data_IF_745149396326
#
_entry.id   IF_745149396326
#
_cell.length_a   1.000
_cell.length_b   1.000
_cell.length_c   1.000
_cell.angle_alpha   90.00
_cell.angle_beta   90.00
_cell.angle_gamma   90.00
#
_symmetry.space_group_name_H-M   'P 1'
#
loop_
_entity.id
_entity.type
_entity.pdbx_description
1 polymer ?
#
# COMPACT_ATOMS: atom_id res chain seq x y z
N UNK A 1 17.47 13.75 -17.37
CA UNK A 1 16.82 12.31 -16.69
C UNK A 1 15.52 11.85 -17.41
N UNK A 2 16.08 10.67 -17.65
CA UNK A 2 14.93 9.77 -18.44
C UNK A 2 13.57 9.24 -17.67
N UNK A 3 12.56 9.77 -18.08
CA UNK A 3 10.82 9.43 -17.52
C UNK A 3 10.76 8.90 -18.18
N UNK A 4 10.62 7.16 -17.50
CA UNK A 4 10.35 6.20 -18.31
C UNK A 4 9.13 5.22 -17.34
N UNK A 5 8.77 5.21 -17.82
CA UNK A 5 6.76 4.45 -16.94
C UNK A 5 7.16 2.69 -17.68
N UNK A 6 6.81 1.76 -16.28
CA UNK A 6 6.73 0.64 -17.38
C UNK A 6 5.13 0.04 -16.67
N UNK A 7 4.55 -0.47 -17.72
CA UNK A 7 3.21 -0.69 -17.26
C UNK A 7 2.96 -2.29 -17.48
N UNK A 8 2.96 -3.05 -16.23
CA UNK A 8 2.48 -4.28 -16.19
C UNK A 8 1.66 -4.47 -15.93
N UNK A 9 0.79 -5.66 -16.94
CA UNK A 9 -0.36 -6.34 -17.27
C UNK A 9 -0.49 -7.63 -16.42
N UNK A 10 -1.65 -8.24 -16.73
CA UNK A 10 -2.00 -9.69 -16.39
C UNK A 10 -1.57 -10.33 -14.93
N UNK A 11 -1.50 -8.82 -14.13
CA UNK A 11 -1.39 -10.07 -12.74
C UNK A 11 -0.23 -10.97 -12.66
N UNK A 12 -0.06 -12.18 -11.52
CA UNK A 12 1.29 -13.07 -11.52
C UNK A 12 0.94 -13.52 -12.98
N UNK A 13 0.23 -13.93 -13.42
CA UNK A 13 -0.51 -14.85 -14.47
C UNK A 13 -0.28 -16.03 -13.80
N UNK A 14 -0.42 -16.22 -12.90
CA UNK A 14 -1.45 -17.69 -11.78
C UNK A 14 -2.05 -17.50 -11.52
N UNK A 15 -3.41 -18.49 -11.24
CA UNK A 15 -4.54 -18.82 -10.68
C UNK A 15 -4.43 -18.61 -9.26
N UNK A 16 -5.49 -17.93 -8.32
CA UNK A 16 -5.51 -18.21 -6.91
C UNK A 16 -4.62 -17.13 -6.25
N UNK A 17 -4.03 -15.86 -7.61
CA UNK A 17 -3.25 -14.89 -7.00
C UNK A 17 -4.17 -13.63 -7.10
N UNK A 18 -3.96 -12.71 -6.28
CA UNK A 18 -4.59 -11.30 -7.06
C UNK A 18 -3.72 -10.46 -7.82
N UNK A 19 -4.35 -9.39 -8.06
CA UNK A 19 -3.71 -8.00 -8.85
C UNK A 19 -2.43 -7.36 -7.43
N UNK A 20 -3.21 -7.41 -6.34
CA UNK A 20 -1.98 -7.17 -5.24
C UNK A 20 -0.73 -7.87 -5.17
N UNK A 21 -1.04 -9.47 -5.10
CA UNK A 21 0.08 -10.20 -5.01
C UNK A 21 0.97 -10.05 -6.56
N UNK A 22 0.46 -9.95 -7.64
CA UNK A 22 1.34 -9.27 -8.80
C UNK A 22 2.16 -8.14 -8.89
N UNK A 23 1.53 -6.75 -7.52
CA UNK A 23 1.63 -5.38 -7.49
C UNK A 23 2.82 -5.59 -6.91
N UNK A 24 2.84 -6.59 -5.28
CA UNK A 24 4.25 -6.95 -4.58
C UNK A 24 5.24 -7.33 -5.01
N UNK A 25 4.82 -8.56 -6.09
CA UNK A 25 6.22 -9.40 -7.01
C UNK A 25 7.13 -8.70 -7.64
N UNK A 26 6.15 -7.81 -8.56
CA UNK A 26 6.90 -6.68 -9.43
C UNK A 26 7.36 -6.01 -8.72
N UNK A 27 7.05 -5.52 -7.79
CA UNK A 27 7.69 -4.42 -7.08
C UNK A 27 9.43 -4.83 -6.36
N UNK A 28 8.84 -6.49 -6.00
CA UNK A 28 10.15 -7.18 -5.28
C UNK A 28 11.32 -7.37 -6.28
N UNK A 29 11.03 -7.67 -8.21
CA UNK A 29 11.59 -8.36 -8.59
C UNK A 29 12.46 -6.87 -9.60
N UNK A 30 12.00 -5.37 -9.51
CA UNK A 30 12.79 -4.20 -10.31
C UNK A 30 12.91 -3.57 -8.82
N UNK A 31 13.30 -4.08 -7.55
CA UNK A 31 13.68 -3.12 -6.06
C UNK A 31 13.17 -1.73 -6.00
N UNK A 32 11.96 -1.85 -6.26
CA UNK A 32 10.99 -0.85 -6.05
C UNK A 32 11.26 -0.26 -4.24
N UNK A 33 11.13 0.76 -4.46
CA UNK A 33 11.12 1.54 -3.18
C UNK A 33 10.21 1.48 -1.99
N UNK A 34 9.05 1.41 -2.47
CA UNK A 34 7.76 1.43 -2.28
C UNK A 34 6.86 1.16 -3.07
N UNK A 35 5.55 0.35 -2.88
CA UNK A 35 4.64 0.11 -3.41
C UNK A 35 3.53 1.14 -2.62
N UNK A 36 2.50 1.92 -3.91
CA UNK A 36 1.88 2.99 -3.65
C UNK A 36 0.22 1.68 -4.37
N UNK A 37 -0.31 1.76 -3.07
CA UNK A 37 -1.61 1.07 -3.95
C UNK A 37 -2.97 2.68 -3.74
N UNK A 38 -3.29 3.12 -4.69
CA UNK A 38 -3.94 4.41 -5.10
C UNK A 38 -5.45 3.33 -5.14
N UNK A 39 -6.58 3.91 -4.11
CA UNK A 39 -7.70 3.50 -3.44
C UNK A 39 -8.69 4.74 -3.58
N UNK A 40 -10.07 3.85 -3.50
CA UNK A 40 -11.02 5.34 -2.89
C UNK A 40 -11.28 5.80 -2.01
N UNK A 41 -10.60 5.12 -1.02
CA UNK A 41 -10.58 5.51 0.75
C UNK A 41 -9.28 6.24 0.86
N UNK A 42 -9.43 7.19 2.13
CA UNK A 42 -8.45 7.66 2.53
C UNK A 42 -7.03 7.04 2.74
N UNK A 43 -7.47 6.21 3.27
CA UNK A 43 -5.72 5.06 3.92
C UNK A 43 -6.76 3.88 4.90
N UNK A 44 -6.36 3.41 5.72
CA UNK A 44 -6.72 2.46 6.42
C UNK A 44 -7.58 2.46 7.97
N UNK A 45 -8.71 2.02 8.34
CA UNK A 45 -9.14 2.87 9.29
C UNK A 45 -9.06 1.49 10.29
N UNK A 46 -9.49 2.18 11.89
CA UNK A 46 -9.53 0.58 13.23
C UNK A 46 -10.75 0.34 12.87
N UNK A 47 -11.73 0.64 11.64
CA UNK A 47 -13.32 0.10 11.35
C UNK A 47 -13.70 0.81 10.13
N UNK A 48 -14.54 -0.10 9.59
CA UNK A 48 -15.62 0.85 8.58
C UNK A 48 -15.79 2.08 9.08
N UNK A 49 -15.54 3.32 8.17
CA UNK A 49 -15.50 4.57 8.61
C UNK A 49 -17.17 4.77 7.60
N UNK A 50 -17.68 3.74 7.24
CA UNK A 50 -18.97 3.62 6.32
C UNK A 50 -20.17 3.20 7.51
N UNK A 51 -19.77 2.88 8.37
CA UNK A 51 -20.35 1.86 9.35
C UNK A 51 -20.04 2.52 11.15
N UNK A 52 -19.12 3.88 10.94
CA UNK A 52 -18.88 3.74 12.08
C UNK A 52 -18.27 5.05 12.13
N UNK A 53 -18.81 6.47 12.53
CA UNK A 53 -18.39 7.62 11.82
C UNK A 53 -17.06 8.52 12.70
N UNK A 54 -16.51 7.31 13.77
CA UNK A 54 -15.97 8.06 14.77
C UNK A 54 -14.70 6.90 14.23
N UNK A 55 -14.13 6.16 13.36
CA UNK A 55 -13.34 5.10 12.48
C UNK A 55 -12.04 6.44 12.60
N UNK A 56 -10.90 6.26 13.26
CA UNK A 56 -10.21 6.55 13.34
C UNK A 56 -8.72 5.88 11.93
N UNK A 57 -8.53 7.14 11.26
CA UNK A 57 -7.49 6.56 10.07
C UNK A 57 -6.33 6.35 10.81
N UNK A 58 -5.84 5.47 10.64
CA UNK A 58 -4.04 5.40 10.97
C UNK A 58 -3.18 5.70 9.67
N UNK A 59 -2.13 6.86 10.81
CA UNK A 59 -1.38 7.17 9.83
C UNK A 59 -0.18 6.29 9.42
N UNK A 60 0.56 5.43 10.34
CA UNK A 60 1.26 4.02 10.42
C UNK A 60 0.60 2.86 10.69
N UNK A 61 1.15 1.66 10.03
CA UNK A 61 0.75 0.63 10.49
C UNK A 61 2.22 -0.46 10.56
N UNK A 62 2.37 -1.53 11.26
CA UNK A 62 3.12 -2.53 11.17
C UNK A 62 2.57 -3.35 9.70
N UNK A 63 3.35 -4.60 9.38
CA UNK A 63 2.64 -5.57 8.57
C UNK A 63 2.21 -6.34 9.52
N UNK A 64 2.33 -6.50 10.46
CA UNK A 64 2.17 -7.59 11.76
C UNK A 64 0.62 -7.24 12.64
N UNK A 65 0.66 -6.18 12.66
CA UNK A 65 -0.86 -5.30 12.99
C UNK A 65 -1.65 -5.60 12.27
N UNK A 66 -1.63 -5.30 10.41
CA UNK A 66 -2.58 -5.35 9.64
C UNK A 66 -2.67 -6.76 9.65
N UNK A 67 -2.12 -7.84 9.55
CA UNK A 67 -2.20 -9.25 9.68
C UNK A 67 -3.06 -9.32 10.60
N UNK A 68 -2.86 -9.16 12.31
CA UNK A 68 -2.92 -9.49 13.46
C UNK A 68 -4.88 -9.00 13.68
N UNK A 69 -4.99 -7.63 12.72
CA UNK A 69 -6.51 -7.23 13.08
C UNK A 69 -7.01 -7.39 11.62
N UNK A 70 -6.33 -8.61 11.03
CA UNK A 70 -7.33 -8.76 9.69
C UNK A 70 -7.80 -7.70 8.72
N UNK A 71 -6.99 -6.42 8.48
CA UNK A 71 -7.11 -5.01 8.26
C UNK A 71 -7.32 -5.93 6.83
N UNK A 72 -8.30 -5.01 5.94
CA UNK A 72 -8.55 -5.51 4.63
C UNK A 72 -8.29 -4.64 3.66
N UNK A 73 -6.87 -4.28 3.60
CA UNK A 73 -5.79 -3.46 3.03
C UNK A 73 -5.28 -3.80 1.29
N UNK A 74 -4.74 -4.99 1.86
CA UNK A 74 -4.45 -6.29 0.40
C UNK A 74 -4.72 -7.58 1.03
N UNK A 75 -4.06 -8.61 0.39
CA UNK A 75 -4.10 -9.65 0.52
C UNK A 75 -3.17 -10.35 1.17
N UNK A 76 -3.56 -11.41 2.08
CA UNK A 76 -2.36 -11.98 3.01
C UNK A 76 -1.10 -12.57 2.01
N UNK A 77 -0.55 -12.67 0.87
CA UNK A 77 -0.04 -13.14 0.44
C UNK A 77 0.78 -12.16 -0.37
N UNK A 78 -0.10 -10.67 -0.35
CA UNK A 78 0.81 -9.44 -1.13
C UNK A 78 1.50 -8.97 0.43
N UNK A 79 1.10 -9.01 1.68
CA UNK A 79 1.58 -8.55 2.86
C UNK A 79 2.70 -9.11 3.16
N UNK A 80 2.41 -10.57 2.95
CA UNK A 80 3.84 -11.32 3.61
C UNK A 80 4.70 -11.02 2.78
N UNK A 81 4.93 -10.85 0.92
CA UNK A 81 5.58 -10.73 0.17
C UNK A 81 6.26 -9.12 0.59
N UNK A 82 5.74 -8.43 0.96
CA UNK A 82 6.01 -7.03 1.24
C UNK A 82 6.91 -7.01 2.08
N UNK A 83 6.67 -8.15 3.69
CA UNK A 83 7.15 -7.98 4.38
C UNK A 83 8.23 -8.13 4.16
N UNK A 84 8.92 -9.83 3.74
CA UNK A 84 9.65 -10.29 3.59
C UNK A 84 10.70 -9.35 2.41
N UNK A 85 10.24 -8.40 1.81
CA UNK A 85 11.17 -8.16 0.96
C UNK A 85 11.44 -6.13 1.39
N UNK A 86 11.05 -6.17 2.87
CA UNK A 86 11.08 -4.90 3.35
C UNK A 86 10.52 -3.62 2.41
N UNK A 87 9.68 -4.04 1.32
CA UNK A 87 8.66 -3.30 0.78
C UNK A 87 7.43 -2.43 1.39
N UNK A 88 7.82 -0.92 2.12
CA UNK A 88 6.71 0.22 2.25
C UNK A 88 5.51 -0.08 1.38
N UNK A 89 4.29 -0.51 2.26
CA UNK A 89 3.10 0.07 1.38
C UNK A 89 2.32 1.79 1.76
N UNK A 90 1.77 2.23 0.98
CA UNK A 90 1.14 3.67 1.23
C UNK A 90 -0.07 3.45 0.29
N UNK A 91 -0.87 3.11 1.97
CA UNK A 91 -2.44 3.42 0.79
C UNK A 91 -3.03 4.47 1.09
N UNK A 92 -3.37 4.97 -0.51
CA UNK A 92 -4.19 6.65 0.00
C UNK A 92 -5.26 6.67 -1.10
N UNK A 93 -5.95 7.55 -0.88
CA UNK A 93 -7.33 8.09 -2.03
C UNK A 93 -6.77 8.94 -3.25
N UNK A 94 -6.67 8.15 -4.36
CA UNK A 94 -6.45 8.63 -5.53
C UNK A 94 -7.44 9.95 -5.96
N UNK A 95 -8.34 9.75 -6.06
CA UNK A 95 -9.71 10.86 -6.33
C UNK A 95 -9.66 12.06 -5.59
N UNK A 96 -8.90 12.30 -4.76
CA UNK A 96 -8.58 13.54 -4.17
C UNK A 96 -7.36 14.31 -5.01
N UNK A 97 -7.70 15.83 -5.20
CA UNK A 97 -6.88 16.27 -6.38
C UNK A 97 -5.71 16.66 -5.56
N UNK A 98 -4.47 15.74 -6.77
CA UNK A 98 -2.84 15.81 -6.39
C UNK A 98 -2.39 15.40 -5.10
N UNK A 99 -3.30 13.95 -4.66
CA UNK A 99 -3.10 13.10 -4.14
C UNK A 99 -1.53 11.86 -4.58
N UNK A 100 -2.09 11.96 -5.55
CA UNK A 100 -0.95 10.90 -6.46
C UNK A 100 0.35 11.39 -6.45
N UNK A 101 0.60 13.34 -6.83
CA UNK A 101 1.76 13.79 -6.43
C UNK A 101 2.34 13.64 -5.47
N UNK A 102 1.57 13.64 -4.50
CA UNK A 102 1.96 14.15 -3.25
C UNK A 102 2.42 12.52 -2.44
N UNK A 103 1.78 11.51 -2.89
CA UNK A 103 2.04 10.22 -2.78
C UNK A 103 3.60 9.84 -3.32
N UNK A 104 3.87 9.86 -4.76
CA UNK A 104 4.81 10.06 -5.03
C UNK A 104 6.15 10.83 -4.47
N UNK A 105 6.08 12.12 -3.97
CA UNK A 105 6.94 12.71 -3.99
C UNK A 105 7.15 12.20 -1.94
N UNK A 106 6.59 11.36 -1.44
CA UNK A 106 6.63 10.83 -0.08
C UNK A 106 6.12 11.74 0.74
N UNK A 107 5.12 12.64 0.88
CA UNK A 107 4.81 13.99 1.47
C UNK A 107 4.00 12.83 3.09
N UNK A 108 4.17 13.12 4.09
CA UNK A 108 3.54 12.78 5.24
C UNK A 108 2.33 13.62 4.98
N UNK A 109 0.85 12.52 6.08
CA UNK A 109 0.06 12.38 6.01
C UNK A 109 -1.16 12.13 4.85
N UNK A 110 -0.72 11.71 3.58
CA UNK A 110 -1.14 11.37 2.69
C UNK A 110 -1.48 9.87 2.53
N UNK A 111 -2.57 9.38 3.05
CA UNK A 111 -3.13 7.56 3.40
C UNK A 111 -2.48 7.17 4.68
N UNK A 112 -2.02 5.82 4.68
CA UNK A 112 -1.64 4.92 5.55
C UNK A 112 -0.28 4.64 5.12
N UNK A 113 0.41 4.73 5.64
CA UNK A 113 2.13 3.87 5.37
C UNK A 113 2.24 2.29 6.19
N UNK A 114 2.47 1.74 5.61
CA UNK A 114 2.61 0.05 6.26
C UNK A 114 3.74 -0.29 6.08
N UNK A 115 4.67 -0.32 7.20
CA UNK A 115 6.15 -0.94 7.59
C UNK A 115 6.55 -1.33 8.64
N UNK A 116 7.43 -2.50 9.10
CA UNK A 116 8.02 -2.66 10.16
C UNK A 116 9.17 -1.93 10.92
N UNK A 117 9.47 -0.55 10.36
CA UNK A 117 10.74 0.00 10.61
C UNK A 117 9.74 1.90 11.27
N UNK A 118 10.12 1.92 12.59
CA UNK A 118 9.73 3.13 13.03
C UNK A 118 10.24 4.20 12.03
N UNK A 119 11.10 3.96 10.66
CA UNK A 119 11.33 5.06 9.96
C UNK A 119 10.66 5.43 9.28
N UNK A 120 10.61 6.89 8.78
CA UNK A 120 9.93 7.48 7.61
C UNK A 120 9.80 6.91 6.37
N UNK A 121 8.22 6.58 6.32
CA UNK A 121 8.23 6.21 4.72
C UNK A 121 8.63 7.03 3.84
N UNK A 122 9.66 6.02 2.96
CA UNK A 122 9.91 7.18 1.66
C UNK A 122 9.33 7.90 0.98
#
# INVERSE_FOLDING_TARGET
MYKRQVIFGAGTGNPFFTTDTGAALRAAEINAQVVLKATKVDGVFCSDPKQNINAKKYERLSYETVQRLGLGVMDQTAITMCRENELPIVVFDMMKNGNIQKAIRGQAGVGTCISDSDEKCP
#
